data_IF_087931157165
#
_entry.id   IF_087931157165
#
_cell.length_a   1.000
_cell.length_b   1.000
_cell.length_c   1.000
_cell.angle_alpha   90.00
_cell.angle_beta   90.00
_cell.angle_gamma   90.00
#
_symmetry.space_group_name_H-M   'P 1'
#
loop_
_entity.id
_entity.type
_entity.pdbx_description
1 polymer ?
#
# COMPACT_ATOMS: atom_id res chain seq x y z
N UNK A 1 -19.66 64.01 -32.21
CA UNK A 1 -20.74 63.27 -31.55
C UNK A 1 -20.62 62.03 -32.23
N UNK A 2 -19.66 61.63 -33.36
CA UNK A 2 -19.39 60.01 -33.45
C UNK A 2 -18.34 59.34 -32.40
N UNK A 3 -17.46 59.95 -31.80
CA UNK A 3 -16.71 59.83 -30.88
C UNK A 3 -17.34 59.15 -29.32
N UNK A 4 -18.55 59.92 -28.93
CA UNK A 4 -19.01 59.94 -27.43
C UNK A 4 -19.52 58.26 -27.77
N UNK A 5 -20.65 57.90 -29.21
CA UNK A 5 -21.08 57.07 -29.49
C UNK A 5 -20.05 56.04 -29.36
N UNK A 6 -19.21 55.91 -29.69
CA UNK A 6 -18.09 54.89 -30.42
C UNK A 6 -17.25 54.81 -28.56
N UNK A 7 -17.37 55.23 -27.45
CA UNK A 7 -16.86 54.73 -26.40
C UNK A 7 -18.09 54.45 -25.78
N UNK A 8 -19.39 54.58 -25.50
CA UNK A 8 -20.48 53.93 -24.99
C UNK A 8 -20.42 52.71 -25.76
N UNK A 9 -19.99 52.44 -26.74
CA UNK A 9 -19.90 50.88 -27.94
C UNK A 9 -18.99 50.42 -27.11
N UNK A 10 -17.92 50.51 -26.84
CA UNK A 10 -16.48 49.95 -26.64
C UNK A 10 -16.98 49.50 -24.80
N UNK A 11 -17.77 50.64 -24.07
CA UNK A 11 -17.70 50.12 -22.42
C UNK A 11 -18.74 49.32 -22.32
N UNK A 12 -19.70 49.14 -23.52
CA UNK A 12 -20.84 47.78 -23.30
C UNK A 12 -19.95 46.57 -23.45
N UNK A 13 -18.96 46.43 -24.88
CA UNK A 13 -18.43 45.34 -25.44
C UNK A 13 -17.52 45.06 -24.06
N UNK A 14 -16.87 45.60 -23.27
CA UNK A 14 -16.25 45.16 -21.98
C UNK A 14 -17.11 44.58 -20.39
N UNK A 15 -18.15 45.17 -20.63
CA UNK A 15 -19.10 44.54 -19.41
C UNK A 15 -19.59 43.37 -19.98
N UNK A 16 -19.36 42.63 -20.74
CA UNK A 16 -19.68 41.32 -21.19
C UNK A 16 -18.94 40.43 -20.97
N UNK A 17 -17.79 40.89 -20.35
CA UNK A 17 -17.08 40.26 -19.89
C UNK A 17 -17.63 38.77 -18.81
N UNK A 18 -17.61 37.67 -19.76
CA UNK A 18 -17.66 36.29 -18.73
C UNK A 18 -17.61 36.25 -17.08
N UNK A 19 -19.13 36.20 -16.66
CA UNK A 19 -19.20 34.66 -15.80
C UNK A 19 -18.96 33.61 -16.51
N UNK A 20 -17.61 33.28 -16.61
CA UNK A 20 -17.01 31.90 -16.48
C UNK A 20 -18.28 31.29 -15.67
N UNK A 21 -18.02 30.55 -15.29
CA UNK A 21 -19.23 29.21 -14.14
C UNK A 21 -17.80 29.06 -13.77
N UNK A 22 -17.62 29.16 -12.57
CA UNK A 22 -16.70 28.08 -11.48
C UNK A 22 -17.18 27.16 -11.71
N UNK A 23 -17.23 26.36 -12.69
CA UNK A 23 -16.97 24.97 -12.22
C UNK A 23 -16.42 24.65 -11.30
N UNK A 24 -17.55 24.31 -9.68
CA UNK A 24 -16.87 23.61 -8.81
C UNK A 24 -16.54 22.12 -9.48
N UNK A 25 -15.36 21.98 -10.06
CA UNK A 25 -14.90 20.49 -9.97
C UNK A 25 -15.37 19.86 -8.52
N UNK A 26 -16.16 19.47 -8.69
CA UNK A 26 -16.51 18.50 -7.47
C UNK A 26 -15.37 16.90 -7.22
N UNK A 27 -14.41 17.63 -5.94
CA UNK A 27 -13.52 17.40 -5.78
C UNK A 27 -14.01 15.79 -5.30
N UNK A 28 -13.44 14.45 -6.27
CA UNK A 28 -14.25 13.58 -6.08
C UNK A 28 -13.95 13.13 -4.50
N UNK A 29 -14.80 13.15 -3.33
CA UNK A 29 -14.15 12.84 -2.08
C UNK A 29 -13.92 11.48 -1.85
N UNK A 30 -14.37 10.59 -3.25
CA UNK A 30 -13.89 9.04 -2.69
C UNK A 30 -12.92 8.92 -2.95
N UNK A 31 -12.17 7.63 -1.99
CA UNK A 31 -10.67 7.55 -1.82
C UNK A 31 -11.02 6.50 -2.98
N UNK A 32 -9.96 6.07 -3.84
CA UNK A 32 -10.05 5.46 -4.83
C UNK A 32 -8.46 4.27 -4.51
N UNK A 33 -8.24 3.08 -4.63
CA UNK A 33 -7.27 2.32 -4.31
C UNK A 33 -6.65 1.19 -5.61
N UNK A 34 -5.78 1.21 -5.99
CA UNK A 34 -5.38 0.84 -7.24
C UNK A 34 -4.42 -0.04 -6.48
N UNK A 35 -3.94 -1.17 -7.67
CA UNK A 35 -2.99 -2.47 -7.22
C UNK A 35 -2.36 -2.78 -8.51
N UNK A 36 -1.45 -2.59 -8.71
CA UNK A 36 -0.54 -2.69 -10.45
C UNK A 36 -1.30 -1.56 -11.42
N UNK A 37 -1.79 -0.70 -10.88
CA UNK A 37 -2.96 0.00 -12.35
C UNK A 37 -4.22 -0.20 -12.32
N UNK A 38 -4.93 -1.62 -11.47
CA UNK A 38 -5.96 -1.76 -11.38
C UNK A 38 -6.67 -1.10 -10.12
N UNK A 39 -7.75 -1.08 -10.96
CA UNK A 39 -8.88 -0.34 -9.46
C UNK A 39 -9.56 -1.39 -8.30
N UNK A 40 -9.11 -1.26 -7.06
CA UNK A 40 -9.46 -2.64 -5.94
C UNK A 40 -10.89 -2.17 -6.07
N UNK A 41 -11.94 -3.50 -6.07
CA UNK A 41 -12.85 -3.16 -6.34
C UNK A 41 -13.48 -3.54 -4.22
N UNK A 42 -14.32 -2.68 -4.14
CA UNK A 42 -14.78 -2.75 -2.68
C UNK A 42 -16.15 -2.84 -2.43
N UNK A 43 -16.86 -3.52 -2.07
CA UNK A 43 -18.20 -4.00 -1.33
C UNK A 43 -18.66 -2.28 -0.43
N UNK A 44 -17.60 -1.65 -0.03
CA UNK A 44 -17.99 -0.44 0.70
C UNK A 44 -16.49 0.47 0.56
N UNK A 45 -16.75 1.72 0.38
CA UNK A 45 -15.34 2.48 0.11
C UNK A 45 -14.75 2.88 0.83
N UNK A 46 -13.36 2.88 0.28
CA UNK A 46 -11.92 3.55 1.86
C UNK A 46 -12.31 4.65 2.50
N UNK A 47 -11.94 4.18 3.50
CA UNK A 47 -12.64 5.70 4.50
C UNK A 47 -11.00 6.70 4.84
N UNK A 48 -10.83 7.52 5.24
CA UNK A 48 -9.65 8.33 5.48
C UNK A 48 -10.17 8.74 7.22
N UNK A 49 -9.15 8.21 8.08
CA UNK A 49 -9.47 7.93 9.56
C UNK A 49 -8.10 8.36 10.11
N UNK A 50 -8.01 9.68 10.73
CA UNK A 50 -7.27 9.90 11.67
C UNK A 50 -5.66 9.97 10.62
N UNK A 51 -6.17 10.44 9.40
CA UNK A 51 -5.28 11.02 8.17
C UNK A 51 -4.29 9.48 7.82
N UNK A 52 -5.09 8.24 7.45
CA UNK A 52 -4.83 7.27 7.62
C UNK A 52 -5.82 6.65 6.25
N UNK A 53 -5.74 6.64 5.39
CA UNK A 53 -6.63 5.66 4.56
C UNK A 53 -6.78 3.82 5.12
N UNK A 54 -7.80 3.88 4.93
CA UNK A 54 -8.22 2.49 5.60
C UNK A 54 -9.20 1.90 4.46
N UNK A 55 -8.97 0.68 4.44
CA UNK A 55 -9.86 0.01 3.12
C UNK A 55 -10.72 -1.60 4.17
N UNK A 56 -11.77 -2.04 3.45
CA UNK A 56 -12.31 -3.09 3.59
C UNK A 56 -11.51 -4.45 3.82
N UNK A 57 -11.13 -5.00 4.92
CA UNK A 57 -10.20 -6.24 5.00
C UNK A 57 -10.09 -7.10 4.24
N UNK A 58 -10.93 -7.40 3.46
CA UNK A 58 -11.63 -8.81 2.50
C UNK A 58 -11.25 -8.04 1.36
N UNK A 59 -11.42 -6.74 0.66
CA UNK A 59 -10.80 -6.23 -0.82
C UNK A 59 -9.32 -6.81 -0.60
N UNK A 60 -8.96 -5.99 0.55
CA UNK A 60 -7.26 -5.84 -0.03
C UNK A 60 -6.55 -7.40 0.24
N UNK A 61 -6.70 -8.20 1.09
CA UNK A 61 -6.38 -9.27 1.48
C UNK A 61 -6.99 -10.13 0.48
N UNK A 62 -7.68 -10.40 -0.06
CA UNK A 62 -7.77 -10.67 -0.94
C UNK A 62 -7.34 -10.72 -2.41
N UNK A 63 -7.10 -9.63 -2.90
CA UNK A 63 -6.41 -8.90 -3.87
C UNK A 63 -4.97 -9.24 -4.00
N UNK A 64 -4.61 -9.51 -2.78
CA UNK A 64 -3.17 -10.24 -2.68
C UNK A 64 -3.11 -11.73 -2.31
N UNK A 65 -3.68 -12.22 -2.88
CA UNK A 65 -4.69 -13.80 -2.82
C UNK A 65 -4.58 -14.16 -1.61
N UNK A 66 -4.67 -13.78 -0.46
CA UNK A 66 -4.87 -14.27 0.99
C UNK A 66 -5.85 -14.76 1.50
N UNK A 67 -6.60 -16.00 2.01
CA UNK A 67 -7.59 -16.34 2.38
C UNK A 67 -7.76 -15.74 3.86
N UNK A 68 -8.89 -15.12 4.03
CA UNK A 68 -9.24 -14.15 5.21
C UNK A 68 -10.39 -14.82 5.83
N UNK A 69 -10.34 -14.77 7.19
CA UNK A 69 -10.93 -15.36 8.21
C UNK A 69 -11.07 -13.98 9.37
N UNK A 70 -12.28 -14.65 10.27
CA UNK A 70 -12.55 -13.97 10.90
C UNK A 70 -13.01 -14.27 12.91
N UNK A 71 -12.39 -13.99 13.79
CA UNK A 71 -11.97 -14.50 14.40
C UNK A 71 -13.43 -13.60 15.57
N UNK A 72 -14.63 -14.23 16.36
CA UNK A 72 -15.01 -13.38 16.79
C UNK A 72 -15.08 -13.44 18.56
N UNK A 73 -14.15 -14.29 18.83
CA UNK A 73 -13.82 -14.15 20.32
C UNK A 73 -12.63 -13.35 20.38
N UNK A 74 -11.77 -13.09 19.43
CA UNK A 74 -10.59 -12.55 19.49
C UNK A 74 -10.67 -10.72 18.43
N UNK A 75 -11.81 -10.85 18.88
CA UNK A 75 -12.32 -9.66 17.47
C UNK A 75 -11.01 -9.89 16.23
N UNK A 76 -10.78 -10.43 15.81
CA UNK A 76 -9.26 -10.81 15.28
C UNK A 76 -9.58 -10.51 13.76
N UNK A 77 -8.82 -10.31 12.72
CA UNK A 77 -8.58 -10.35 10.95
C UNK A 77 -7.47 -11.95 11.38
N UNK A 78 -8.10 -12.86 10.69
CA UNK A 78 -6.92 -13.74 9.70
C UNK A 78 -6.41 -14.10 8.76
N UNK A 79 -5.19 -13.47 8.01
CA UNK A 79 -5.04 -13.66 6.44
C UNK A 79 -4.31 -14.67 6.43
N UNK A 80 -4.15 -15.69 5.49
CA UNK A 80 -3.07 -16.44 5.18
C UNK A 80 -2.94 -16.54 3.97
N UNK A 81 -1.66 -16.99 3.24
CA UNK A 81 -0.92 -16.70 1.98
C UNK A 81 0.25 -17.61 2.01
N UNK A 82 0.25 -18.71 1.47
CA UNK A 82 1.54 -19.59 1.36
C UNK A 82 2.16 -20.10 2.50
N UNK A 83 1.15 -20.29 3.61
CA UNK A 83 1.84 -20.96 5.17
C UNK A 83 1.84 -19.39 5.50
N UNK A 84 2.15 -18.24 5.48
CA UNK A 84 2.54 -17.08 5.98
C UNK A 84 0.97 -16.60 6.95
N UNK A 85 0.91 -15.99 7.71
CA UNK A 85 -0.33 -15.35 8.51
C UNK A 85 -0.21 -14.09 9.00
N UNK A 86 -1.07 -13.29 8.74
CA UNK A 86 -1.12 -12.09 9.52
C UNK A 86 -2.36 -11.93 10.17
N UNK A 87 -2.12 -11.77 11.40
CA UNK A 87 -3.03 -11.35 12.49
C UNK A 87 -3.37 -9.37 12.57
N UNK A 88 -4.48 -9.35 12.73
CA UNK A 88 -4.98 -8.14 12.91
C UNK A 88 -6.09 -7.64 14.03
N UNK A 89 -5.94 -7.94 14.95
CA UNK A 89 -6.65 -7.76 16.15
C UNK A 89 -7.63 -5.78 15.94
N UNK A 90 -8.83 -5.82 16.26
CA UNK A 90 -9.74 -4.96 16.01
C UNK A 90 -9.47 -3.75 17.01
N UNK A 91 -9.32 -3.04 16.85
CA UNK A 91 -8.64 -1.53 17.91
C UNK A 91 -7.21 -1.97 18.66
N UNK A 92 -6.96 -2.75 18.37
CA UNK A 92 -5.42 -2.65 18.78
C UNK A 92 -4.45 -2.03 17.26
N UNK A 93 -3.29 -1.38 18.43
CA UNK A 93 -2.42 -1.02 17.19
C UNK A 93 -1.24 -1.81 16.88
N UNK A 94 -1.54 -2.95 17.39
CA UNK A 94 -0.25 -3.94 17.21
C UNK A 94 -1.06 -5.19 15.92
N UNK A 95 -0.31 -5.47 14.82
CA UNK A 95 -0.48 -6.17 13.67
C UNK A 95 0.93 -7.20 13.98
N UNK A 96 0.64 -8.80 13.84
CA UNK A 96 1.13 -9.76 13.99
C UNK A 96 1.15 -10.27 12.72
N UNK A 97 2.77 -10.39 12.59
CA UNK A 97 3.12 -11.72 11.64
C UNK A 97 3.71 -12.94 12.05
N UNK A 98 3.25 -14.51 11.04
CA UNK A 98 4.01 -15.47 11.43
C UNK A 98 4.12 -16.71 10.13
N UNK A 99 4.25 -17.96 10.40
CA UNK A 99 4.68 -18.92 9.69
C UNK A 99 3.82 -20.15 10.21
N UNK A 100 3.92 -21.00 9.53
CA UNK A 100 3.14 -22.02 9.99
C UNK A 100 4.02 -23.23 9.75
N UNK A 101 4.27 -23.97 10.65
CA UNK A 101 5.16 -25.34 10.63
C UNK A 101 4.68 -26.52 10.08
N UNK A 102 5.39 -27.42 9.27
CA UNK A 102 4.88 -28.78 8.94
C UNK A 102 3.62 -28.99 9.90
N UNK A 103 3.75 -29.36 11.68
CA UNK A 103 2.52 -29.85 11.63
C UNK A 103 1.46 -29.16 12.25
N UNK A 104 1.33 -27.55 11.63
CA UNK A 104 0.37 -26.91 11.57
C UNK A 104 0.54 -25.87 12.68
N UNK A 105 1.81 -25.92 13.79
CA UNK A 105 1.72 -25.33 14.64
C UNK A 105 2.55 -23.87 14.09
N UNK A 106 1.55 -22.72 14.65
CA UNK A 106 2.10 -21.58 14.50
C UNK A 106 3.76 -20.72 15.25
N UNK A 107 4.28 -20.17 14.26
CA UNK A 107 5.60 -19.43 14.65
C UNK A 107 5.08 -18.05 14.41
N UNK A 108 5.59 -17.25 15.41
CA UNK A 108 5.38 -15.60 15.58
C UNK A 108 7.00 -15.24 15.27
N UNK A 109 6.65 -13.84 13.93
CA UNK A 109 8.01 -13.94 13.61
C UNK A 109 8.10 -12.33 14.15
N UNK A 110 7.25 -11.54 13.55
CA UNK A 110 7.56 -10.10 13.67
C UNK A 110 5.76 -8.87 14.47
N UNK A 111 6.05 -8.00 14.71
CA UNK A 111 5.36 -7.33 14.93
C UNK A 111 5.19 -5.83 14.65
N UNK A 112 3.85 -5.26 14.31
CA UNK A 112 4.45 -4.44 13.10
C UNK A 112 3.29 -3.00 13.94
N UNK A 113 3.87 -2.36 14.64
CA UNK A 113 3.16 -1.20 14.93
C UNK A 113 2.40 -0.25 13.85
N UNK A 114 1.05 -0.19 14.38
CA UNK A 114 -0.19 0.14 13.28
C UNK A 114 -0.09 2.06 13.65
N UNK A 115 -0.29 3.40 13.17
CA UNK A 115 -0.66 3.90 13.12
C UNK A 115 -2.07 4.37 13.97
N UNK A 116 -3.07 3.77 13.02
CA UNK A 116 -4.20 3.77 13.17
C UNK A 116 -4.62 2.43 13.60
N UNK A 117 -5.18 1.58 14.01
CA UNK A 117 -5.66 0.84 14.63
C UNK A 117 -6.51 0.04 13.24
N UNK A 118 -6.75 -1.08 13.29
CA UNK A 118 -7.90 -1.47 12.60
C UNK A 118 -8.90 -1.49 13.04
N UNK A 119 -10.11 -1.07 12.43
CA UNK A 119 -11.67 -0.43 13.11
C UNK A 119 -13.22 -1.47 12.22
N UNK A 120 -14.05 -1.60 13.37
CA UNK A 120 -14.83 -2.27 12.91
C UNK A 120 -16.26 -0.65 12.35
N UNK A 121 -16.37 -0.57 10.85
CA UNK A 121 -17.81 0.66 11.07
C UNK A 121 -18.38 0.13 9.59
N UNK A 122 -19.99 0.48 10.57
CA UNK A 122 -20.90 -0.25 9.77
C UNK A 122 -20.98 -1.60 9.44
N UNK A 123 -20.81 -2.43 10.23
CA UNK A 123 -20.74 -3.76 10.19
C UNK A 123 -19.14 -4.34 9.34
N UNK A 124 -18.43 -3.38 8.78
CA UNK A 124 -17.03 -4.01 7.98
C UNK A 124 -16.07 -3.72 8.43
N UNK A 125 -14.89 -4.62 8.89
CA UNK A 125 -13.66 -3.95 9.29
C UNK A 125 -12.88 -3.53 8.31
N UNK A 126 -12.41 -2.84 8.76
CA UNK A 126 -11.47 -1.40 7.95
C UNK A 126 -10.10 -1.63 8.78
N UNK A 127 -8.94 -1.89 7.58
CA UNK A 127 -7.71 -1.57 8.20
C UNK A 127 -6.52 -0.95 7.61
N UNK A 128 -5.59 -0.40 7.56
CA UNK A 128 -4.67 0.31 7.54
C UNK A 128 -3.96 0.07 5.79
N UNK A 129 -4.50 0.33 5.34
CA UNK A 129 -4.30 -0.01 4.11
C UNK A 129 -2.43 -0.46 3.34
N UNK A 130 -1.80 1.38 3.47
CA UNK A 130 -0.44 1.44 4.09
C UNK A 130 0.24 -0.20 4.60
N UNK A 131 0.00 -0.26 5.77
CA UNK A 131 0.73 -1.36 6.79
C UNK A 131 0.38 -2.71 6.12
N UNK A 132 -0.59 -2.74 6.16
CA UNK A 132 -1.08 -4.29 5.21
C UNK A 132 -0.70 -4.55 3.80
N UNK A 133 -0.55 -3.74 3.10
CA UNK A 133 0.06 -4.21 1.62
C UNK A 133 1.48 -4.08 1.96
N UNK A 134 2.32 -3.34 2.88
CA UNK A 134 3.51 -3.63 3.06
C UNK A 134 3.94 -4.46 3.83
N UNK A 135 3.44 -4.85 4.56
CA UNK A 135 3.73 -6.33 5.27
C UNK A 135 3.62 -7.58 4.17
N UNK A 136 2.64 -7.43 3.25
CA UNK A 136 2.22 -8.07 2.04
C UNK A 136 3.12 -7.92 0.65
N UNK A 137 4.43 -7.41 1.17
CA UNK A 137 5.58 -7.17 0.09
C UNK A 137 5.36 -5.81 -0.58
N UNK A 138 4.24 -5.23 -0.63
CA UNK A 138 4.14 -3.67 -1.70
C UNK A 138 4.60 -2.94 -1.13
N UNK A 139 4.76 -1.78 -2.12
CA UNK A 139 4.99 -0.51 -1.90
C UNK A 139 3.56 0.48 -2.12
N UNK A 140 3.76 1.63 -0.89
CA UNK A 140 2.53 2.41 -1.22
C UNK A 140 2.44 3.90 -1.34
N UNK A 141 1.89 4.39 -2.09
CA UNK A 141 2.25 5.83 -2.57
C UNK A 141 0.77 6.39 -2.15
N UNK A 142 0.75 8.01 -2.45
CA UNK A 142 0.00 8.91 -2.68
C UNK A 142 -0.79 9.34 -3.50
N UNK A 143 -1.25 9.68 -4.53
CA UNK A 143 -1.45 10.25 -5.90
C UNK A 143 -2.85 11.38 -5.11
N UNK A 144 -2.34 12.56 -4.23
CA UNK A 144 -3.10 14.07 -4.29
C UNK A 144 -4.06 14.31 -5.18
N UNK A 145 -3.95 14.42 -6.54
CA UNK A 145 -4.49 14.99 -7.53
C UNK A 145 -6.01 14.32 -7.98
N UNK A 146 -5.43 12.79 -7.67
CA UNK A 146 -6.92 11.76 -7.93
C UNK A 146 -7.46 11.02 -6.63
N UNK A 147 -6.68 11.26 -5.81
CA UNK A 147 -7.59 11.14 -4.13
C UNK A 147 -7.43 9.53 -4.39
N UNK A 148 -6.43 9.10 -4.49
CA UNK A 148 -5.63 8.10 -4.89
C UNK A 148 -4.64 7.31 -4.08
N UNK A 149 -4.89 6.07 -3.31
CA UNK A 149 -4.17 5.08 -2.91
C UNK A 149 -3.22 4.15 -4.13
N UNK A 150 -1.96 4.45 -4.36
CA UNK A 150 -1.41 3.52 -5.29
C UNK A 150 -0.74 2.46 -5.22
N UNK A 151 -0.64 1.45 -4.90
CA UNK A 151 -0.15 -0.04 -4.24
C UNK A 151 0.38 -0.74 -5.87
N UNK A 152 1.83 -0.47 -5.37
CA UNK A 152 2.90 -1.51 -6.67
C UNK A 152 3.13 -3.19 -5.71
N UNK A 153 2.21 -4.26 -5.88
CA UNK A 153 3.07 -5.43 -5.29
C UNK A 153 3.53 -6.34 -6.07
N UNK A 154 4.72 -5.83 -7.18
CA UNK A 154 5.97 -6.44 -8.19
C UNK A 154 6.81 -6.11 -7.53
N UNK A 155 6.98 -6.30 -5.89
CA UNK A 155 7.91 -6.34 -5.52
C UNK A 155 9.15 -7.48 -5.77
N UNK A 156 9.86 -6.99 -6.54
CA UNK A 156 10.97 -8.18 -7.54
C UNK A 156 10.07 -9.66 -7.95
N UNK A 157 9.55 -9.32 -9.15
CA UNK A 157 8.94 -10.12 -9.88
C UNK A 157 10.15 -11.36 -10.59
N UNK A 158 11.67 -10.77 -10.33
CA UNK A 158 12.63 -11.85 -10.42
C UNK A 158 12.70 -12.99 -9.50
N UNK A 159 11.87 -12.52 -8.24
CA UNK A 159 11.90 -13.42 -7.17
C UNK A 159 13.35 -13.86 -6.39
N UNK A 160 14.38 -12.58 -7.07
CA UNK A 160 15.60 -12.77 -6.22
C UNK A 160 15.74 -12.37 -4.69
N UNK A 161 16.22 -13.77 -4.05
CA UNK A 161 16.19 -13.41 -2.89
C UNK A 161 18.13 -12.86 -2.36
N UNK A 162 18.25 -12.07 -2.20
CA UNK A 162 19.47 -10.92 -1.64
C UNK A 162 19.78 -11.29 -0.17
N UNK A 163 21.03 -11.92 -0.06
CA UNK A 163 21.80 -12.33 1.85
C UNK A 163 22.75 -12.45 1.76
N UNK A 164 23.60 -12.28 3.51
CA UNK A 164 25.19 -12.21 3.38
C UNK A 164 25.23 -13.73 4.39
N UNK A 165 25.97 -14.53 3.36
CA UNK A 165 26.39 -15.95 3.62
C UNK A 165 27.16 -15.69 4.89
N UNK A 166 26.55 -16.30 5.88
CA UNK A 166 27.73 -16.64 7.43
C UNK A 166 28.60 -17.87 6.77
N UNK A 167 28.37 -18.43 5.97
CA UNK A 167 29.54 -19.79 5.50
C UNK A 167 30.44 -19.41 4.56
N UNK A 168 30.33 -18.13 3.92
CA UNK A 168 31.82 -17.25 3.51
C UNK A 168 31.87 -15.86 4.01
N UNK A 169 31.65 -15.69 5.24
CA UNK A 169 32.15 -14.11 5.20
C UNK A 169 31.42 -12.94 5.12
N UNK A 170 30.12 -13.28 5.65
CA UNK A 170 29.12 -12.54 5.35
C UNK A 170 29.42 -11.72 3.78
N UNK A 171 29.71 -12.68 2.53
CA UNK A 171 29.72 -12.10 1.02
C UNK A 171 28.23 -12.00 0.68
N UNK A 172 27.57 -11.11 -0.38
CA UNK A 172 26.66 -10.50 -0.59
C UNK A 172 25.75 -12.11 -1.91
N UNK A 173 25.42 -12.35 -1.54
CA UNK A 173 24.64 -13.41 -2.82
C UNK A 173 23.28 -13.04 -3.10
N UNK A 174 23.36 -13.92 -4.24
CA UNK A 174 21.27 -13.96 -4.49
C UNK A 174 21.40 -15.09 -5.14
N UNK A 175 20.13 -15.44 -4.82
CA UNK A 175 19.53 -16.70 -5.13
C UNK A 175 17.77 -16.28 -5.71
N UNK A 176 17.55 -17.43 -6.55
CA UNK A 176 16.29 -17.24 -7.12
C UNK A 176 15.65 -17.74 -5.65
N UNK A 177 13.86 -17.48 -5.96
CA UNK A 177 13.05 -17.98 -5.26
C UNK A 177 13.02 -19.38 -5.46
N UNK A 178 13.56 -20.67 -5.97
CA UNK A 178 13.81 -21.66 -6.57
C UNK A 178 14.54 -22.13 -6.05
N UNK A 179 15.71 -21.36 -5.81
CA UNK A 179 17.01 -21.59 -4.92
C UNK A 179 17.90 -22.26 -5.91
N UNK A 180 17.11 -22.34 -7.48
CA UNK A 180 17.83 -22.58 -8.32
C UNK A 180 19.27 -21.83 -8.89
N UNK A 181 19.50 -20.81 -8.79
CA UNK A 181 20.09 -20.13 -9.24
C UNK A 181 21.25 -18.99 -8.30
N UNK A 182 21.50 -19.63 -7.68
CA UNK A 182 22.85 -18.92 -6.44
C UNK A 182 23.91 -18.10 -6.75
N UNK A 183 23.92 -17.15 -7.29
CA UNK A 183 25.10 -16.07 -7.64
C UNK A 183 25.78 -15.22 -6.53
N UNK A 184 27.37 -15.57 -6.51
CA UNK A 184 27.60 -14.16 -5.19
C UNK A 184 28.13 -13.05 -6.31
N UNK A 185 27.37 -11.80 -5.38
CA UNK A 185 27.83 -10.60 -5.85
C UNK A 185 29.22 -9.92 -5.52
N UNK A 186 29.32 -9.96 -4.03
CA UNK A 186 30.46 -9.32 -3.94
C UNK A 186 31.53 -10.31 -3.28
N UNK A 187 32.44 -10.22 -3.61
CA UNK A 187 33.91 -10.50 -2.51
C UNK A 187 34.18 -9.57 -1.20
N UNK A 188 33.41 -8.63 -1.08
CA UNK A 188 33.38 -7.99 0.27
C UNK A 188 32.60 -8.33 1.16
N UNK A 189 33.40 -8.54 2.19
CA UNK A 189 31.83 -8.84 3.50
C UNK A 189 31.00 -7.99 3.73
N UNK A 190 29.51 -7.71 3.84
CA UNK A 190 28.13 -7.02 4.10
C UNK A 190 28.20 -6.73 5.17
N UNK A 191 27.93 -5.69 6.14
CA UNK A 191 27.88 -5.29 6.82
C UNK A 191 26.09 -4.77 7.38
N UNK A 192 25.63 -4.27 5.93
CA UNK A 192 23.99 -3.99 6.34
C UNK A 192 24.02 -4.04 4.60
N UNK A 193 22.22 -4.15 4.34
CA UNK A 193 21.54 -4.75 2.90
C UNK A 193 20.24 -4.02 3.17
N UNK A 194 20.30 -2.90 2.49
CA UNK A 194 18.96 -2.51 1.94
C UNK A 194 18.57 -2.41 0.41
N UNK A 195 17.45 -2.91 0.64
CA UNK A 195 16.68 -2.35 -1.03
C UNK A 195 15.97 -0.97 -0.98
N UNK A 196 16.24 -0.52 -2.18
CA UNK A 196 15.32 0.20 -2.34
C UNK A 196 15.61 0.70 -3.54
N UNK A 197 14.15 1.14 -4.41
CA UNK A 197 13.84 1.20 -5.80
C UNK A 197 14.32 0.17 -6.94
N UNK A 198 14.53 -1.41 -6.29
CA UNK A 198 14.11 -2.61 -7.26
C UNK A 198 15.99 -2.74 -7.27
N UNK A 199 16.98 -1.68 -6.67
CA UNK A 199 18.53 -1.40 -6.29
C UNK A 199 18.71 -2.41 -4.91
N UNK A 200 19.83 -2.94 -4.42
CA UNK A 200 20.73 -3.56 -3.82
C UNK A 200 21.80 -2.51 -3.36
N UNK A 201 21.64 -1.91 -2.17
CA UNK A 201 22.52 -1.36 -1.66
C UNK A 201 23.22 -1.92 -0.57
N UNK A 202 24.36 -1.80 -0.08
CA UNK A 202 25.25 -2.43 0.89
C UNK A 202 26.42 -1.58 1.49
N UNK A 203 26.35 -1.65 2.89
CA UNK A 203 27.85 -1.72 3.31
C UNK A 203 28.71 -2.64 3.30
N UNK A 204 30.04 -2.46 3.05
CA UNK A 204 31.18 -3.66 2.94
C UNK A 204 31.95 -3.04 3.93
#
# INVERSE_FOLDING_TARGET
KGAIILKKLIALLISGIIMLPCVNAFANDVIEVYIDGEKLECDVNPKNIDERVLVPMRAIFEAFGANVSWDNNGRTVWAERNGEFICVPVDNQIMSTGVYNSDGSAIWVDQIQLDVPAKIIDDRTYVPVRAVSETLGATVGWDGENNRVVIDSRINESGTVYYASDSDYQKLYSVDKNSANRQKLSDNSVCELEMYDNNVYYLS
#
